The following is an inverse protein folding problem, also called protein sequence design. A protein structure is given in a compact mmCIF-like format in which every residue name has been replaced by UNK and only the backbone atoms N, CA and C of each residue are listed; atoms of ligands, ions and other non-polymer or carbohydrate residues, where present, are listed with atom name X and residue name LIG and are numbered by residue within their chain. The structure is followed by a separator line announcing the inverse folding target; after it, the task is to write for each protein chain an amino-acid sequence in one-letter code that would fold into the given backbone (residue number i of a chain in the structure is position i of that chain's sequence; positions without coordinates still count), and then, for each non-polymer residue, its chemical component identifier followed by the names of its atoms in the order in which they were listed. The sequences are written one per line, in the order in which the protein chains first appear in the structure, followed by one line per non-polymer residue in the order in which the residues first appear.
data_IF_113190016400
#
_entry.id   IF_113190016400
#
_cell.length_a   1.000
_cell.length_b   1.000
_cell.length_c   1.000
_cell.angle_alpha   90.00
_cell.angle_beta   90.00
_cell.angle_gamma   90.00
#
_symmetry.space_group_name_H-M   'P 1'
#
loop_
_entity.id
_entity.type
_entity.pdbx_description
1 polymer ?
#
# COMPACT_ATOMS: atom_id res chain seq x y z
N UNK A 1 -0.86 11.57 -4.46
CA UNK A 1 -0.08 10.94 -5.32
C UNK A 1 -0.32 9.26 -4.16
N UNK A 2 -1.15 7.59 -4.74
CA UNK A 2 -1.23 7.14 -4.36
C UNK A 2 -0.29 6.04 -3.98
N UNK A 3 0.76 5.82 -4.92
CA UNK A 3 1.89 4.95 -5.35
C UNK A 3 3.38 5.56 -5.11
N UNK A 4 3.84 4.42 -3.88
CA UNK A 4 5.63 5.14 -3.61
C UNK A 4 6.32 3.73 -3.31
N UNK A 5 7.67 3.71 -4.22
CA UNK A 5 8.69 3.30 -4.42
C UNK A 5 9.62 3.11 -2.80
N UNK A 6 9.32 1.89 -2.58
CA UNK A 6 10.27 1.94 -0.95
C UNK A 6 11.66 1.89 -1.57
N UNK A 7 12.46 1.97 -0.96
CA UNK A 7 14.30 2.70 -0.79
C UNK A 7 14.35 2.20 0.79
N UNK A 8 16.30 1.97 0.78
CA UNK A 8 16.81 2.03 1.84
C UNK A 8 17.65 2.81 2.04
N UNK A 9 17.57 4.01 3.27
CA UNK A 9 18.75 4.76 3.61
C UNK A 9 19.06 4.68 4.55
N UNK A 10 19.79 4.45 5.45
CA UNK A 10 20.81 4.64 6.25
C UNK A 10 20.19 3.71 7.25
N UNK A 11 19.84 2.33 7.20
CA UNK A 11 18.84 1.53 7.58
C UNK A 11 17.32 1.34 7.83
N UNK A 12 16.78 2.53 7.41
CA UNK A 12 15.61 3.18 7.51
C UNK A 12 15.08 2.61 5.80
N UNK A 13 13.67 2.12 6.41
CA UNK A 13 12.73 2.19 4.77
C UNK A 13 12.22 3.28 4.84
N UNK A 14 12.34 3.76 3.51
CA UNK A 14 11.89 5.52 2.80
C UNK A 14 10.78 5.07 2.05
N UNK A 15 10.03 6.03 1.67
CA UNK A 15 9.35 5.97 0.18
C UNK A 15 9.05 7.66 -0.31
N UNK A 16 9.53 7.12 -1.66
CA UNK A 16 9.22 8.19 -2.75
C UNK A 16 8.10 8.08 -3.71
N UNK A 17 7.21 9.33 -3.64
CA UNK A 17 6.04 8.91 -4.63
C UNK A 17 6.54 8.82 -5.99
N UNK A 18 5.76 7.90 -7.10
CA UNK A 18 6.25 8.15 -7.95
C UNK A 18 5.66 8.81 -9.03
N UNK A 19 5.77 9.76 -9.59
CA UNK A 19 4.90 11.12 -10.21
C UNK A 19 4.17 10.50 -11.64
N UNK A 20 4.50 9.89 -12.25
CA UNK A 20 3.64 9.17 -13.91
C UNK A 20 3.38 7.95 -14.03
N UNK A 21 3.18 7.26 -15.06
CA UNK A 21 3.04 6.34 -15.78
C UNK A 21 4.65 5.69 -15.97
N UNK A 22 5.31 6.46 -17.10
CA UNK A 22 6.66 6.24 -17.29
C UNK A 22 7.25 6.21 -16.43
N UNK A 23 7.65 6.99 -15.17
CA UNK A 23 8.10 6.85 -14.39
C UNK A 23 8.29 5.22 -13.58
N UNK A 24 6.59 5.08 -13.33
CA UNK A 24 6.65 3.64 -12.85
C UNK A 24 7.00 2.66 -13.21
N UNK A 25 6.45 2.45 -14.77
CA UNK A 25 7.08 1.86 -15.99
C UNK A 25 8.60 1.49 -15.87
N UNK A 26 9.56 2.92 -16.05
CA UNK A 26 11.35 2.78 -15.94
C UNK A 26 12.02 1.91 -14.67
N UNK A 27 11.16 2.29 -13.38
CA UNK A 27 11.26 1.81 -12.38
C UNK A 27 11.57 0.38 -12.39
N UNK A 28 10.15 -0.17 -12.88
CA UNK A 28 9.68 -1.77 -12.73
C UNK A 28 11.13 -2.39 -13.67
N UNK A 29 11.43 -1.66 -15.21
CA UNK A 29 12.17 -2.59 -15.92
C UNK A 29 13.49 -2.53 -15.75
N UNK A 30 14.14 -1.96 -14.65
CA UNK A 30 15.55 -1.79 -14.36
C UNK A 30 16.08 -3.33 -14.42
N UNK A 31 17.35 -3.56 -15.15
CA UNK A 31 18.23 -4.69 -15.08
C UNK A 31 18.26 -5.38 -13.90
N UNK A 32 18.22 -5.01 -12.67
CA UNK A 32 18.27 -5.48 -11.08
C UNK A 32 16.85 -5.85 -11.25
N UNK A 33 15.57 -5.08 -11.32
CA UNK A 33 14.14 -5.89 -11.04
C UNK A 33 13.71 -6.82 -12.03
N UNK A 34 14.52 -7.00 -13.36
CA UNK A 34 14.50 -8.09 -14.27
C UNK A 34 14.88 -9.03 -14.06
N UNK A 35 16.25 -9.23 -13.22
CA UNK A 35 16.88 -10.11 -12.74
C UNK A 35 16.74 -10.82 -11.16
N UNK A 36 16.01 -10.04 -10.09
CA UNK A 36 16.08 -10.13 -8.96
C UNK A 36 15.19 -11.68 -8.51
N UNK A 37 15.16 -12.10 -8.19
CA UNK A 37 13.90 -13.25 -7.36
C UNK A 37 13.16 -12.59 -6.04
N UNK A 38 11.80 -12.97 -5.88
CA UNK A 38 11.05 -12.26 -5.36
C UNK A 38 11.81 -11.18 -3.97
N UNK A 39 12.30 -11.46 -3.55
CA UNK A 39 12.94 -10.68 -2.10
C UNK A 39 13.66 -9.95 -2.58
N UNK A 40 14.50 -9.69 -3.69
CA UNK A 40 15.41 -8.71 -4.03
C UNK A 40 14.37 -8.03 -5.52
N UNK A 41 13.15 -7.69 -5.67
CA UNK A 41 12.71 -6.99 -6.34
C UNK A 41 12.54 -5.50 -5.71
N UNK A 42 11.98 -4.82 -6.56
CA UNK A 42 11.41 -3.21 -6.33
C UNK A 42 10.06 -3.52 -5.39
N UNK A 43 10.09 -2.59 -4.52
CA UNK A 43 9.04 -2.67 -3.29
C UNK A 43 8.42 -1.46 -3.70
N UNK A 44 6.58 -1.93 -4.07
CA UNK A 44 6.26 -0.23 -3.40
C UNK A 44 4.65 -0.69 -2.66
N UNK A 45 4.20 0.48 -2.23
CA UNK A 45 3.02 0.74 -1.16
C UNK A 45 2.55 1.47 -2.00
N UNK A 46 1.13 1.08 -1.81
CA UNK A 46 -0.78 1.81 -2.46
C UNK A 46 -1.32 2.33 -1.17
N UNK A 47 -1.35 1.84 -0.38
CA UNK A 47 -2.16 1.90 0.71
C UNK A 47 -2.07 3.33 1.90
N UNK A 48 -0.89 3.37 1.80
CA UNK A 48 -0.29 4.87 2.73
C UNK A 48 0.73 6.24 2.54
N UNK A 49 0.45 7.14 2.82
CA UNK A 49 1.43 7.91 2.81
C UNK A 49 2.82 7.63 3.77
N UNK A 50 4.23 8.65 3.18
CA UNK A 50 5.12 8.67 4.33
C UNK A 50 4.67 9.18 5.22
N UNK A 51 5.58 9.01 6.27
CA UNK A 51 5.96 10.18 7.67
C UNK A 51 6.00 10.95 7.26
N UNK A 52 5.94 12.45 7.90
CA UNK A 52 7.17 13.77 7.98
C UNK A 52 8.27 13.83 7.53
N UNK A 53 9.16 12.42 7.78
CA UNK A 53 10.43 12.59 7.42
C UNK A 53 10.50 11.51 6.80
N UNK A 54 9.93 11.39 6.18
CA UNK A 54 10.09 10.38 4.67
C UNK A 54 9.06 8.91 5.46
N UNK A 55 9.50 7.85 6.28
CA UNK A 55 9.61 6.68 6.63
C UNK A 55 8.62 6.40 6.50
N UNK A 56 8.56 5.02 6.01
CA UNK A 56 7.24 4.10 5.80
C UNK A 56 6.77 3.59 7.26
N UNK A 57 7.86 3.34 8.09
CA UNK A 57 7.27 2.30 9.29
C UNK A 57 6.21 3.13 10.25
N UNK A 58 5.40 2.36 10.27
CA UNK A 58 4.39 3.16 11.66
C UNK A 58 3.76 4.36 11.07
N UNK A 59 3.69 4.57 9.51
CA UNK A 59 2.58 5.97 8.83
C UNK A 59 1.23 4.83 9.43
N UNK A 60 0.40 6.07 9.46
CA UNK A 60 -1.01 6.08 10.05
C UNK A 60 -1.39 6.95 8.87
N UNK A 61 -0.99 7.30 7.96
CA UNK A 61 -1.65 8.43 6.80
C UNK A 61 -2.08 7.76 5.70
N UNK A 62 -3.32 7.87 5.27
CA UNK A 62 -3.73 6.97 4.43
C UNK A 62 -4.05 7.20 2.75
N UNK A 63 -3.36 6.37 2.08
CA UNK A 63 -3.43 7.22 0.21
C UNK A 63 -4.94 7.28 0.13
N UNK A 64 -5.46 7.57 -1.00
CA UNK A 64 -6.65 7.38 -1.88
C UNK A 64 -6.64 6.33 -2.04
N UNK A 65 -5.91 5.06 -2.71
CA UNK A 65 -5.65 3.93 -2.80
C UNK A 65 -5.47 2.50 -1.60
N UNK A 66 -6.34 1.73 -1.76
CA UNK A 66 -5.86 0.03 -1.33
C UNK A 66 -5.10 -0.71 -2.26
N UNK A 67 -3.94 -0.83 -1.54
CA UNK A 67 -3.10 -2.19 -2.46
C UNK A 67 -4.41 -3.51 -1.79
N UNK A 68 -4.00 -4.79 -2.35
CA UNK A 68 -4.75 -5.91 -1.98
C UNK A 68 -4.07 -6.65 -2.94
N UNK A 69 -3.62 -8.03 -2.31
CA UNK A 69 -2.73 -9.11 -2.73
C UNK A 69 -3.53 -9.96 -2.63
N UNK A 70 -3.75 -10.97 -3.76
CA UNK A 70 -4.64 -11.87 -3.99
C UNK A 70 -4.07 -13.29 -4.30
N UNK A 71 -3.64 -14.20 -3.23
CA UNK A 71 -2.97 -15.65 -3.33
C UNK A 71 -3.86 -16.58 -3.65
N UNK A 72 -3.23 -17.41 -4.51
CA UNK A 72 -3.74 -18.97 -4.37
C UNK A 72 -3.01 -20.28 -3.90
N UNK A 73 -3.12 -21.38 -3.26
CA UNK A 73 -2.47 -22.01 -3.05
C UNK A 73 -2.25 -23.06 -4.48
N UNK A 74 -0.77 -23.00 -5.14
CA UNK A 74 -0.37 -23.65 -6.18
C UNK A 74 -1.05 -25.10 -6.59
N UNK A 75 -1.13 -25.83 -5.00
CA UNK A 75 -1.21 -26.96 -4.80
C UNK A 75 -3.08 -27.05 -4.93
N UNK A 76 -3.78 -26.49 -5.14
CA UNK A 76 -5.09 -26.49 -5.01
C UNK A 76 -5.18 -26.80 -6.49
N UNK A 77 -6.55 -27.94 -7.12
CA UNK A 77 -6.66 -28.34 -8.24
C UNK A 77 -7.38 -27.70 -9.05
N UNK A 78 -7.94 -26.48 -8.47
CA UNK A 78 -8.39 -25.58 -9.38
C UNK A 78 -7.44 -24.42 -9.67
N UNK A 79 -5.86 -24.27 -8.95
CA UNK A 79 -5.29 -23.36 -9.31
C UNK A 79 -5.32 -22.62 -10.56
N UNK A 80 -4.70 -23.39 -12.01
CA UNK A 80 -5.15 -23.05 -12.83
C UNK A 80 -5.87 -22.46 -13.80
N UNK A 81 -7.14 -22.48 -13.08
CA UNK A 81 -8.60 -21.82 -13.66
C UNK A 81 -8.69 -20.59 -12.97
N UNK A 82 -8.23 -20.69 -11.52
CA UNK A 82 -8.43 -19.42 -10.86
C UNK A 82 -7.27 -18.07 -11.05
N UNK A 83 -6.13 -18.64 -11.77
CA UNK A 83 -5.19 -17.65 -12.09
C UNK A 83 -5.59 -17.29 -13.91
N UNK A 84 -5.90 -18.11 -14.44
CA UNK A 84 -6.89 -17.53 -15.72
C UNK A 84 -7.86 -16.65 -15.57
N UNK A 85 -8.66 -16.78 -15.00
CA UNK A 85 -9.51 -16.24 -14.40
C UNK A 85 -9.90 -15.03 -13.51
N UNK A 86 -9.31 -14.99 -12.84
CA UNK A 86 -8.57 -13.36 -12.08
C UNK A 86 -8.47 -12.03 -13.01
N UNK A 87 -8.01 -12.19 -14.17
CA UNK A 87 -7.65 -10.96 -14.84
C UNK A 87 -9.02 -10.43 -15.65
N UNK A 88 -10.04 -11.04 -15.94
CA UNK A 88 -11.26 -10.87 -16.49
C UNK A 88 -12.13 -10.50 -15.45
N UNK A 89 -12.31 -11.30 -14.52
CA UNK A 89 -13.01 -10.78 -13.48
C UNK A 89 -12.84 -9.47 -12.96
N UNK A 90 -11.71 -8.88 -12.84
CA UNK A 90 -11.04 -7.66 -12.14
C UNK A 90 -11.46 -6.79 -13.14
N UNK A 91 -11.03 -7.33 -14.38
CA UNK A 91 -11.27 -6.18 -15.48
C UNK A 91 -12.97 -5.80 -15.44
N UNK A 92 -13.67 -6.80 -15.32
CA UNK A 92 -15.02 -6.86 -15.73
C UNK A 92 -15.34 -5.69 -14.81
N UNK A 93 -14.97 -6.00 -13.55
CA UNK A 93 -15.57 -4.90 -12.10
C UNK A 93 -15.03 -3.81 -11.90
N UNK A 94 -13.58 -3.22 -13.29
CA UNK A 94 -13.01 -2.28 -13.10
C UNK A 94 -13.40 -0.84 -12.57
N UNK A 95 -14.98 -0.45 -13.12
CA UNK A 95 -15.64 0.69 -12.77
C UNK A 95 -15.97 0.53 -11.52
N UNK A 96 -16.85 -0.67 -10.96
CA UNK A 96 -17.50 -0.95 -9.98
C UNK A 96 -16.21 -0.74 -8.95
N UNK A 97 -15.06 -1.01 -9.10
CA UNK A 97 -13.91 -1.04 -7.88
C UNK A 97 -13.35 -0.50 -7.95
N UNK A 98 -13.13 0.80 -9.17
CA UNK A 98 -12.18 2.22 -9.20
C UNK A 98 -10.89 1.71 -9.15
N UNK A 99 -10.37 0.67 -10.15
CA UNK A 99 -9.76 -0.41 -10.44
C UNK A 99 -8.66 0.60 -11.21
N UNK A 100 -6.85 0.86 -10.38
CA UNK A 100 -6.01 1.75 -10.55
C UNK A 100 -4.88 0.96 -10.96
N UNK A 101 -4.51 -0.18 -10.61
CA UNK A 101 -3.80 -1.26 -11.30
C UNK A 101 -4.10 -3.02 -11.05
N UNK A 102 -3.73 -3.37 -11.84
CA UNK A 102 -3.83 -4.92 -12.07
C UNK A 102 -2.33 -5.54 -12.33
N UNK A 103 -1.63 -6.40 -11.84
CA UNK A 103 -0.36 -7.25 -12.07
C UNK A 103 -0.75 -8.35 -12.12
N UNK A 104 0.11 -9.47 -12.39
CA UNK A 104 0.39 -10.78 -12.11
C UNK A 104 1.40 -10.70 -10.51
N UNK A 105 1.69 -11.46 -9.56
CA UNK A 105 2.71 -11.40 -8.86
C UNK A 105 3.85 -12.20 -9.02
N UNK A 106 4.75 -12.08 -8.51
CA UNK A 106 6.12 -12.46 -8.86
C UNK A 106 5.61 -14.03 -9.13
N UNK A 107 4.99 -15.04 -7.91
CA UNK A 107 4.67 -16.28 -7.41
C UNK A 107 3.23 -16.71 -7.91
N UNK A 108 2.34 -16.48 -7.37
CA UNK A 108 1.29 -17.25 -7.29
C UNK A 108 -0.18 -16.56 -6.87
N UNK A 109 -0.21 -15.38 -7.68
CA UNK A 109 -1.36 -14.62 -7.60
C UNK A 109 -1.20 -13.24 -8.35
N UNK A 110 -2.18 -12.47 -7.89
CA UNK A 110 -2.44 -10.95 -8.43
C UNK A 110 -1.84 -9.81 -7.20
N UNK A 111 -1.53 -8.74 -7.69
CA UNK A 111 -1.43 -7.45 -7.26
C UNK A 111 -2.80 -6.45 -7.23
N UNK A 112 -3.65 -6.17 -6.79
CA UNK A 112 -4.43 -5.02 -7.39
C UNK A 112 -4.25 -3.67 -6.37
N UNK A 113 -4.36 -2.54 -7.20
CA UNK A 113 -4.92 -1.55 -6.36
C UNK A 113 -5.72 -0.84 -6.93
N UNK A 114 -6.67 0.01 -5.83
CA UNK A 114 -8.17 0.18 -6.45
C UNK A 114 -8.40 1.53 -5.64
N UNK A 115 -9.55 2.38 -5.89
CA UNK A 115 -9.66 3.50 -5.22
C UNK A 115 -10.61 3.29 -3.54
N UNK A 116 -9.65 3.80 -3.03
CA UNK A 116 -10.04 3.66 -1.23
C UNK A 116 -11.51 4.55 -1.62
N UNK A 117 -12.40 3.80 -0.18
CA UNK A 117 -13.58 4.09 -0.66
C UNK A 117 -13.50 4.75 1.60
N UNK A 118 -13.27 6.31 0.90
CA UNK A 118 -13.07 7.08 2.33
C UNK A 118 -13.61 6.61 4.19
N UNK A 119 -14.69 6.79 3.66
CA UNK A 119 -15.78 5.87 4.89
C UNK A 119 -15.37 4.52 5.40
N UNK A 120 -14.63 4.07 4.78
CA UNK A 120 -14.47 2.04 5.33
C UNK A 120 -12.78 2.46 5.29
N UNK A 121 -13.08 1.32 6.82
CA UNK A 121 -11.34 1.33 7.04
C UNK A 121 -10.74 0.78 6.41
N UNK A 122 -9.30 0.03 6.48
CA UNK A 122 -8.54 -0.52 5.39
C UNK A 122 -8.40 -1.81 5.41
N UNK A 123 -9.35 -2.32 6.19
CA UNK A 123 -9.84 -3.88 6.75
C UNK A 123 -11.21 -3.60 5.86
N UNK A 124 -11.81 -2.60 5.66
CA UNK A 124 -13.42 -3.03 5.40
C UNK A 124 -13.62 -2.53 3.69
N UNK A 125 -12.48 -2.02 3.33
CA UNK A 125 -11.87 -1.49 1.80
C UNK A 125 -11.82 -2.85 1.30
N UNK A 126 -10.46 -3.79 1.60
CA UNK A 126 -10.27 -5.33 1.37
C UNK A 126 -12.08 -5.97 1.62
N UNK A 127 -12.42 -6.38 2.69
CA UNK A 127 -13.32 -7.01 2.46
C UNK A 127 -14.56 -7.24 1.31
N UNK A 128 -14.50 -5.26 1.28
CA UNK A 128 -15.83 -5.23 0.10
C UNK A 128 -14.81 -5.53 -1.02
N UNK A 129 -13.84 -5.13 -1.47
CA UNK A 129 -13.29 -5.46 -2.80
C UNK A 129 -13.32 -7.14 -2.72
N UNK A 130 -13.01 -7.68 -2.03
CA UNK A 130 -12.95 -9.61 -1.51
C UNK A 130 -14.63 -9.56 -2.04
N UNK A 131 -15.44 -9.27 -1.42
CA UNK A 131 -16.83 -9.43 -1.55
C UNK A 131 -17.32 -9.24 -3.20
N UNK A 132 -16.63 -8.25 -3.88
CA UNK A 132 -17.15 -7.97 -4.83
C UNK A 132 -16.58 -8.81 -6.12
N UNK A 133 -15.34 -8.91 -5.67
CA UNK A 133 -14.51 -10.20 -6.66
C UNK A 133 -14.97 -11.58 -6.45
N UNK A 134 -14.95 -11.71 -5.28
CA UNK A 134 -15.56 -13.18 -5.11
C UNK A 134 -13.74 -14.27 -4.93
N UNK A 135 -12.99 -13.56 -4.58
CA UNK A 135 -11.53 -13.89 -4.43
C UNK A 135 -11.54 -13.24 -2.90
N UNK A 136 -10.38 -14.03 -1.85
CA UNK A 136 -10.08 -13.87 -0.99
C UNK A 136 -9.07 -13.36 -0.69
N UNK A 137 -8.55 -11.87 -0.29
CA UNK A 137 -7.19 -11.28 0.09
C UNK A 137 -6.34 -11.79 1.32
N UNK A 138 -5.06 -11.54 0.97
CA UNK A 138 -4.00 -12.06 2.14
C UNK A 138 -4.28 -11.13 3.31
N UNK A 139 -4.38 -11.54 4.42
CA UNK A 139 -4.66 -10.93 5.17
C UNK A 139 -3.75 -9.79 5.92
N UNK A 140 -2.34 -9.75 5.98
CA UNK A 140 -1.02 -9.28 5.63
C UNK A 140 -1.24 -7.77 4.43
N UNK A 141 -2.39 -7.38 4.17
CA UNK A 141 -2.73 -6.53 3.58
C UNK A 141 -3.52 -5.58 4.26
N UNK A 142 -3.53 -5.83 5.41
CA UNK A 142 -4.47 -4.90 6.50
C UNK A 142 -3.96 -4.15 7.29
N UNK A 143 -2.41 -4.45 6.88
CA UNK A 143 -1.62 -3.56 7.49
C UNK A 143 -0.94 -2.29 6.12
N UNK A 144 -1.40 -0.70 6.29
CA UNK A 144 -1.54 -0.05 5.63
C UNK A 144 -0.26 -0.10 5.24
N UNK A 145 0.63 -0.20 5.75
CA UNK A 145 2.44 0.32 5.27
C UNK A 145 2.80 -1.35 4.56
N UNK A 146 2.00 -2.25 4.46
CA UNK A 146 2.47 -3.36 3.68
C UNK A 146 2.96 -2.99 2.30
N UNK A 147 4.15 -3.65 1.97
CA UNK A 147 5.18 -3.39 0.61
C UNK A 147 4.29 -4.53 -0.01
N UNK A 148 4.70 -4.28 -1.35
CA UNK A 148 4.56 -5.27 -2.76
C UNK A 148 5.59 -5.49 -3.77
N UNK A 149 6.12 -6.41 -3.95
CA UNK A 149 7.60 -7.15 -4.19
C UNK A 149 6.53 -6.90 -5.82
N UNK A 150 7.16 -5.59 -6.54
CA UNK A 150 6.70 -5.47 -7.85
C UNK A 150 7.42 -5.73 -9.20
N UNK A 151 6.81 -6.89 -10.11
CA UNK A 151 8.11 -7.16 -10.66
C UNK A 151 7.90 -5.98 -12.26
N UNK A 152 8.65 -6.61 -13.31
CA UNK A 152 8.62 -5.93 -14.47
C UNK A 152 7.02 -5.65 -15.11
N UNK A 153 7.56 -5.05 -16.03
CA UNK A 153 5.81 -4.42 -16.57
C UNK A 153 5.61 -5.51 -17.53
N UNK A 154 6.23 -6.46 -17.84
CA UNK A 154 5.39 -7.79 -18.78
C UNK A 154 4.43 -8.24 -17.79
N UNK A 155 4.34 -8.56 -16.49
CA UNK A 155 3.42 -8.55 -15.57
C UNK A 155 2.41 -7.78 -14.77
N UNK A 156 2.38 -6.35 -15.91
CA UNK A 156 1.44 -5.50 -15.61
C UNK A 156 0.01 -5.41 -16.56
N UNK A 157 -0.98 -6.01 -15.92
CA UNK A 157 -2.16 -6.53 -16.90
C UNK A 157 -3.06 -4.96 -17.16
N UNK A 158 -2.95 -3.96 -16.38
CA UNK A 158 -3.74 -3.11 -16.21
C UNK A 158 -3.46 -1.98 -15.68
N UNK A 159 -3.13 -0.69 -16.08
CA UNK A 159 -2.30 0.88 -14.78
C UNK A 159 -3.38 2.18 -15.31
N UNK A 160 -4.28 2.70 -14.72
CA UNK A 160 -4.81 3.72 -15.11
C UNK A 160 -4.26 5.39 -14.19
N UNK A 161 -4.30 6.43 -15.33
CA UNK A 161 -3.45 7.73 -14.86
C UNK A 161 -3.78 8.10 -13.30
N UNK A 162 -4.79 7.63 -12.78
CA UNK A 162 -5.23 8.22 -11.65
C UNK A 162 -4.71 7.78 -10.68
N UNK A 163 -3.50 6.84 -10.89
CA UNK A 163 -2.56 5.84 -9.87
C UNK A 163 -1.81 6.79 -9.10
N UNK A 164 -1.23 8.07 -9.81
CA UNK A 164 -0.19 8.99 -10.02
C UNK A 164 -1.46 10.19 -9.83
N UNK A 165 -2.49 10.65 -9.82
CA UNK A 165 -2.47 12.07 -9.52
C UNK A 165 -2.47 11.71 -7.57
N UNK A 166 -2.39 13.41 -7.51
CA UNK A 166 -2.26 13.93 -6.21
C UNK A 166 -3.41 14.31 -5.76
N UNK A 167 -4.13 13.48 -5.42
CA UNK A 167 -5.41 13.83 -4.73
C UNK A 167 -5.25 13.62 -2.95
N UNK A 168 -4.83 14.59 -2.40
CA UNK A 168 -4.84 15.00 -0.93
C UNK A 168 -6.36 15.33 -0.63
N UNK A 169 -7.24 13.99 -0.11
CA UNK A 169 -8.16 13.95 0.46
C UNK A 169 -8.14 15.06 1.10
N UNK A 170 -8.76 16.39 0.74
CA UNK A 170 -9.17 17.42 1.74
C UNK A 170 -10.13 16.84 2.59
N UNK A 171 -9.87 16.76 3.73
CA UNK A 171 -11.12 16.90 5.09
C UNK A 171 -11.69 17.99 4.83
N UNK A 172 -12.73 18.79 4.77
CA UNK A 172 -13.27 19.49 3.96
C UNK A 172 -13.64 19.45 5.71
N UNK A 173 -13.78 20.80 6.81
CA UNK A 173 -13.64 21.48 7.45
C UNK A 173 -14.97 21.79 7.44
N UNK A 174 -16.04 20.97 7.77
CA UNK A 174 -17.78 21.01 8.89
C UNK A 174 -17.58 21.89 9.59
N UNK A 175 -16.33 22.87 9.66
CA UNK A 175 -16.98 23.90 10.85
C UNK A 175 -17.86 24.93 10.46
N UNK A 176 -19.46 24.47 10.45
CA UNK A 176 -20.44 25.72 10.35
C UNK A 176 -20.26 26.00 12.19
N UNK A 177 -20.43 27.43 11.88
CA UNK A 177 -20.40 28.18 13.23
C UNK A 177 -21.74 28.52 13.07
N UNK A 178 -22.31 27.69 14.39
CA UNK A 178 -23.67 28.91 14.81
C UNK A 178 -23.78 29.33 16.13
N UNK A 179 -23.52 30.20 16.15
CA UNK A 179 -23.23 31.21 17.40
C UNK A 179 -24.77 31.55 17.74
N UNK A 180 -25.31 31.37 18.90
CA UNK A 180 -26.48 31.65 19.87
C UNK A 180 -26.28 31.54 21.26
N UNK A 181 -26.40 32.50 21.50
CA UNK A 181 -26.43 32.46 23.68
C UNK A 181 -27.08 31.54 24.54
N UNK A 182 -26.89 31.31 25.18
CA UNK A 182 -27.36 31.77 26.46
C UNK A 182 -27.27 31.15 27.53
N UNK A 183 -27.12 31.66 29.00
CA UNK A 183 -26.68 31.37 29.94
C UNK A 183 -27.92 30.60 30.63
N UNK A 184 -26.78 29.81 32.11
CA UNK A 184 -27.06 29.68 33.34
C UNK A 184 -26.29 28.44 33.76
N UNK A 185 -25.61 28.58 34.76
CA UNK A 185 -25.61 27.86 36.22
C UNK A 185 -26.21 26.80 36.22
N UNK A 186 -25.19 25.66 37.04
CA UNK A 186 -25.02 25.21 38.31
C UNK A 186 -24.50 24.06 38.69
N UNK A 187 -23.18 24.08 39.47
CA UNK A 187 -22.65 23.15 40.52
C UNK A 187 -23.58 21.63 40.79
N UNK A 188 -22.62 20.64 40.23
CA UNK A 188 -22.20 20.10 42.10
C UNK A 188 -21.46 18.70 41.60
N UNK A 189 -20.16 18.64 42.46
CA UNK A 189 -19.33 17.80 42.73
C UNK A 189 -20.24 16.50 43.34
N UNK A 190 -19.85 15.44 42.96
CA UNK A 190 -18.99 14.23 43.80
C UNK A 190 -18.31 13.17 43.84
N UNK A 191 -17.45 13.19 44.32
CA UNK A 191 -16.63 12.26 44.65
C UNK A 191 -17.02 10.90 44.41
N UNK A 192 -16.12 10.44 43.82
CA UNK A 192 -16.02 8.74 44.27
C UNK A 192 -14.91 7.78 43.71
N UNK A 193 -13.73 7.62 44.50
CA UNK A 193 -12.75 6.85 44.63
C UNK A 193 -13.36 4.99 44.55
N UNK A 194 -12.66 4.73 43.82
CA UNK A 194 -12.34 3.15 44.33
C UNK A 194 -11.17 2.64 43.58
N UNK A 195 -10.29 1.73 44.71
CA UNK A 195 -9.41 0.99 44.21
C UNK A 195 -9.89 -0.38 44.06
N UNK A 196 -8.91 -1.58 43.74
CA UNK A 196 -8.30 -2.95 43.61
C UNK A 196 -7.92 -3.46 42.49
N UNK A 197 -6.61 -3.56 42.24
CA UNK A 197 -5.61 -4.50 42.89
C UNK A 197 -5.51 -5.93 42.07
N UNK A 198 -4.29 -5.80 41.43
CA UNK A 198 -3.60 -6.50 41.34
C UNK A 198 -4.00 -8.50 41.02
N UNK A 199 -3.53 -8.85 39.95
CA UNK A 199 -2.97 -9.95 39.83
C UNK A 199 -2.07 -9.86 38.31
N UNK A 200 -0.68 -10.26 37.83
CA UNK A 200 0.35 -11.10 37.68
C UNK A 200 -0.26 -12.37 37.02
N UNK A 201 0.49 -13.12 36.03
CA UNK A 201 0.55 -14.27 35.15
C UNK A 201 1.05 -14.08 33.73
N UNK A 202 2.11 -13.93 33.92
CA UNK A 202 3.32 -14.59 33.55
C UNK A 202 3.28 -15.33 31.78
N UNK A 203 4.18 -15.15 31.26
CA UNK A 203 5.20 -15.61 30.15
C UNK A 203 4.07 -16.59 28.99
N UNK A 204 4.74 -16.47 28.03
CA UNK A 204 5.30 -17.59 27.05
C UNK A 204 5.65 -16.83 25.84
N UNK A 205 7.14 -17.13 25.42
CA UNK A 205 8.08 -16.98 24.62
C UNK A 205 7.17 -17.01 22.88
N UNK A 206 7.45 -16.28 21.97
CA UNK A 206 7.49 -16.47 20.83
C UNK A 206 8.40 -15.66 20.02
N UNK A 207 9.41 -17.13 19.50
CA UNK A 207 10.83 -16.76 18.92
C UNK A 207 11.12 -15.93 18.02
N UNK A 208 11.39 -14.65 18.27
CA UNK A 208 12.10 -14.01 16.96
C UNK A 208 13.26 -14.39 16.25
N UNK A 209 12.57 -14.57 15.08
CA UNK A 209 13.46 -14.76 13.83
C UNK A 209 14.09 -13.88 13.24
N UNK A 210 15.10 -13.07 13.74
CA UNK A 210 15.18 -12.16 12.79
C UNK A 210 16.34 -12.53 11.97
N UNK A 211 16.02 -12.38 10.65
CA UNK A 211 16.69 -13.00 9.39
C UNK A 211 17.29 -11.20 9.00
N UNK A 212 18.22 -11.66 9.25
CA UNK A 212 19.54 -10.55 8.82
C UNK A 212 19.51 -10.36 7.08
N UNK A 213 18.39 -9.43 6.78
CA UNK A 213 18.68 -9.05 5.36
C UNK A 213 19.98 -8.37 5.35
N UNK A 214 21.13 -8.30 4.59
CA UNK A 214 22.43 -7.52 4.65
C UNK A 214 22.21 -6.35 3.75
N UNK A 215 22.10 -5.09 3.98
CA UNK A 215 22.26 -4.08 3.37
C UNK A 215 22.65 -4.02 1.70
N UNK A 216 21.58 -3.83 1.18
CA UNK A 216 22.25 -3.55 0.00
C UNK A 216 22.71 -2.10 -0.43
N UNK A 217 24.10 -2.22 -0.72
CA UNK A 217 24.52 -1.03 -1.70
C UNK A 217 24.15 -0.09 -2.03
N UNK A 218 23.68 1.05 -1.55
CA UNK A 218 23.52 2.42 -1.81
C UNK A 218 23.86 3.55 -2.97
N UNK A 219 24.89 2.49 -3.66
CA UNK A 219 25.74 3.60 -4.71
C UNK A 219 25.10 2.90 -6.25
N UNK A 220 23.80 2.28 -6.37
CA UNK A 220 23.26 1.94 -7.67
C UNK A 220 21.92 2.90 -7.95
N UNK A 221 21.70 3.78 -6.81
CA UNK A 221 20.35 4.73 -7.22
C UNK A 221 20.47 6.41 -7.28
N UNK A 222 21.91 6.18 -8.21
CA UNK A 222 21.55 8.04 -8.40
C UNK A 222 21.48 7.72 -9.82
N UNK A 223 19.87 8.31 -9.62
CA UNK A 223 19.22 8.70 -11.04
C UNK A 223 19.38 9.99 -11.89
N UNK A 224 21.17 10.65 -11.32
CA UNK A 224 21.26 11.66 -12.11
C UNK A 224 21.94 11.30 -13.49
N UNK A 225 21.96 10.62 -14.19
CA UNK A 225 22.75 10.11 -15.49
C UNK A 225 22.05 9.63 -16.45
N UNK A 226 20.76 9.53 -15.81
CA UNK A 226 19.42 9.18 -17.39
C UNK A 226 19.19 10.11 -18.07
N UNK A 227 19.17 11.40 -17.62
CA UNK A 227 18.89 12.80 -18.19
C UNK A 227 19.54 13.42 -19.61
N UNK A 228 20.49 13.02 -19.81
CA UNK A 228 21.58 13.34 -20.28
C UNK A 228 21.45 12.76 -21.73
N UNK A 229 21.00 11.17 -22.02
CA UNK A 229 20.69 10.55 -22.78
C UNK A 229 19.93 10.98 -23.94
N UNK A 230 19.06 11.50 -23.72
CA UNK A 230 17.35 12.36 -24.65
C UNK A 230 18.04 13.24 -25.15
N UNK A 231 19.16 13.65 -25.28
CA UNK A 231 19.39 14.80 -26.48
C UNK A 231 20.26 14.61 -27.63
N UNK A 232 20.65 13.09 -27.85
CA UNK A 232 21.11 13.15 -28.89
C UNK A 232 20.31 12.17 -30.07
N UNK A 233 19.08 12.09 -29.88
CA UNK A 233 18.17 11.43 -30.76
C UNK A 233 17.38 12.37 -31.47
N UNK A 234 17.78 13.39 -32.14
CA UNK A 234 17.15 14.51 -33.00
C UNK A 234 18.09 14.96 -33.65
N UNK A 235 18.47 14.38 -34.61
CA UNK A 235 19.00 14.64 -36.40
C UNK A 235 18.78 13.32 -37.70
#
# INVERSE_FOLDING_TARGET
MSVHIIYYKDGAKLMRPVANETEYRLARDTEHNRRADKHHMLQMNYSCLPNPDGSLKGSTRMSNSVGMDIDFDPKAPDYEQRMKSVPELVIGKKDELGLLMLERSANKGYHIAFKRRPELSQEDNLKWASGLLGVEYDKGAKDITRVFFTPPTDRLLFVDSQLFENTEVNKKNTDSSDSADSETQNKNQINQKNPYSEKQGLNTDSADSSDSAKPLDSSLFTLHSSLSLLKDYRR
#
